data_IF_845123789648
#
_entry.id   IF_845123789648
#
_cell.length_a   1.000
_cell.length_b   1.000
_cell.length_c   1.000
_cell.angle_alpha   90.00
_cell.angle_beta   90.00
_cell.angle_gamma   90.00
#
_symmetry.space_group_name_H-M   'P 1'
#
loop_
_entity.id
_entity.type
_entity.pdbx_description
1 polymer ?
#
# COMPACT_ATOMS: atom_id res chain seq x y z
N UNK A 1 -5.22 10.70 7.48
CA UNK A 1 -5.67 10.03 8.35
C UNK A 1 -4.50 9.05 8.84
N UNK A 2 -3.43 9.16 9.40
CA UNK A 2 -2.31 7.80 9.37
C UNK A 2 -2.96 7.01 10.36
N UNK A 3 -3.50 5.66 9.88
CA UNK A 3 -3.88 4.41 10.36
C UNK A 3 -2.69 3.86 11.79
N UNK A 4 -3.06 4.54 12.73
CA UNK A 4 -2.44 3.90 14.23
C UNK A 4 -2.50 2.82 14.20
N UNK A 5 -2.13 1.78 13.97
CA UNK A 5 -1.79 0.53 14.69
C UNK A 5 -1.38 1.16 16.38
N UNK A 6 -2.16 0.16 16.80
CA UNK A 6 -2.13 0.10 18.43
C UNK A 6 -0.54 -0.23 18.67
N UNK A 7 0.13 0.89 19.35
CA UNK A 7 1.49 1.17 19.70
C UNK A 7 2.02 -0.55 20.72
N UNK A 8 2.43 -1.72 20.48
CA UNK A 8 3.48 -2.46 20.80
C UNK A 8 3.95 -3.37 19.92
N UNK A 9 5.60 -3.65 20.16
CA UNK A 9 6.28 -4.40 19.20
C UNK A 9 7.35 -4.89 20.01
N UNK A 10 6.76 -6.37 20.60
CA UNK A 10 7.54 -7.83 20.40
C UNK A 10 6.90 -8.92 19.88
N UNK A 11 7.93 -9.14 18.65
CA UNK A 11 7.53 -10.56 18.09
C UNK A 11 7.48 -11.73 18.91
N UNK A 12 5.98 -12.14 19.64
CA UNK A 12 5.53 -13.33 19.65
C UNK A 12 3.93 -13.81 19.58
N UNK A 13 3.73 -15.03 19.23
CA UNK A 13 2.51 -15.73 19.02
C UNK A 13 1.02 -15.31 19.79
N UNK A 14 0.72 -14.79 19.07
CA UNK A 14 -0.92 -14.08 19.27
C UNK A 14 -0.82 -12.40 19.82
N UNK A 15 -0.91 -11.35 19.17
CA UNK A 15 -1.62 -10.14 20.06
C UNK A 15 -1.11 -8.86 19.01
N UNK A 16 -1.57 -8.82 17.75
CA UNK A 16 -1.63 -8.43 16.79
C UNK A 16 -2.54 -6.78 17.11
N UNK A 17 -1.92 -5.99 18.00
CA UNK A 17 -2.38 -4.89 18.84
C UNK A 17 -3.97 -4.21 18.86
N UNK A 18 -5.22 -5.14 18.75
CA UNK A 18 -6.02 -4.74 18.45
C UNK A 18 -7.05 -6.12 19.24
N UNK A 19 -7.59 -5.95 20.42
CA UNK A 19 -8.56 -7.25 20.69
C UNK A 19 -9.47 -7.65 20.00
N UNK A 20 -9.26 -9.12 19.66
CA UNK A 20 -11.07 -9.48 18.61
C UNK A 20 -12.20 -9.11 19.01
N UNK A 21 -12.43 -8.83 20.44
CA UNK A 21 -13.78 -8.11 20.60
C UNK A 21 -14.30 -6.48 19.44
N UNK A 22 -12.32 -5.79 19.12
CA UNK A 22 -12.68 -4.84 18.61
C UNK A 22 -12.44 -4.46 17.11
N UNK A 23 -12.54 -6.04 16.11
CA UNK A 23 -12.35 -6.39 15.71
C UNK A 23 -13.48 -6.55 14.69
N UNK A 24 -14.15 -5.92 13.45
CA UNK A 24 -15.02 -5.86 13.09
C UNK A 24 -15.05 -6.36 11.41
N UNK A 25 -15.88 -8.14 11.02
CA UNK A 25 -15.82 -8.58 10.19
C UNK A 25 -16.21 -7.75 8.67
N UNK A 26 -15.13 -7.13 7.39
CA UNK A 26 -15.69 -6.57 6.50
C UNK A 26 -16.01 -7.16 5.44
N UNK A 27 -15.47 -8.38 4.85
CA UNK A 27 -15.43 -9.14 3.66
C UNK A 27 -15.00 -10.81 4.35
N UNK A 28 -15.50 -11.62 3.64
CA UNK A 28 -14.46 -13.31 3.46
C UNK A 28 -15.28 -13.67 2.54
N UNK A 29 -13.99 -14.08 1.92
CA UNK A 29 -13.61 -14.92 0.29
C UNK A 29 -13.00 -16.17 0.13
N UNK A 30 -13.09 -16.89 -0.57
CA UNK A 30 -11.83 -18.23 -0.59
C UNK A 30 -11.16 -17.90 -1.83
N UNK A 31 -10.23 -18.46 -1.66
CA UNK A 31 -9.13 -18.46 -3.03
C UNK A 31 -8.97 -20.14 -3.11
N UNK A 32 -7.98 -20.64 -4.27
CA UNK A 32 -7.73 -21.76 -4.55
C UNK A 32 -8.82 -23.02 -4.53
N UNK A 33 -9.75 -22.49 -4.85
CA UNK A 33 -10.94 -24.07 -4.76
C UNK A 33 -11.32 -24.35 -3.45
N UNK A 34 -11.75 -23.76 -2.44
CA UNK A 34 -12.15 -23.11 -1.34
C UNK A 34 -10.70 -23.52 -0.02
N UNK A 35 -9.81 -24.29 -0.58
CA UNK A 35 -8.51 -24.49 0.31
C UNK A 35 -7.96 -23.21 1.02
N UNK A 36 -8.51 -21.84 0.43
CA UNK A 36 -7.62 -21.10 1.25
C UNK A 36 -8.96 -20.04 1.70
N UNK A 37 -9.11 -19.83 3.40
CA UNK A 37 -10.16 -18.69 4.05
C UNK A 37 -9.30 -17.39 3.52
N UNK A 38 -9.75 -16.32 3.26
CA UNK A 38 -9.62 -15.23 3.63
C UNK A 38 -10.76 -14.26 4.07
N UNK A 39 -10.38 -13.52 4.94
CA UNK A 39 -11.19 -12.75 5.73
C UNK A 39 -10.43 -11.51 6.29
N UNK A 40 -11.26 -10.32 6.13
CA UNK A 40 -10.62 -8.75 6.08
C UNK A 40 -11.51 -8.21 7.26
N UNK A 41 -10.79 -7.71 8.27
CA UNK A 41 -11.15 -7.17 9.49
C UNK A 41 -11.08 -5.12 9.30
N UNK A 42 -11.75 -4.70 10.12
CA UNK A 42 -11.08 -3.29 10.62
C UNK A 42 -11.78 -3.02 12.16
N UNK A 43 -10.46 -2.32 12.83
CA UNK A 43 -10.45 -2.55 14.47
C UNK A 43 -11.30 -1.05 14.81
N UNK A 44 -12.03 -1.26 15.54
CA UNK A 44 -13.04 -0.02 15.95
C UNK A 44 -12.24 1.35 16.48
N UNK A 45 -11.11 0.78 17.55
CA UNK A 45 -10.29 1.59 18.42
C UNK A 45 -9.48 2.04 17.37
N UNK A 46 -8.75 1.52 16.17
CA UNK A 46 -7.71 2.01 15.93
C UNK A 46 -7.78 2.63 14.65
N UNK A 47 -8.92 2.11 13.91
CA UNK A 47 -9.14 1.76 12.56
C UNK A 47 -8.32 1.22 11.69
N UNK A 48 -7.47 0.92 11.89
CA UNK A 48 -6.33 -0.64 11.74
C UNK A 48 -6.80 -1.66 10.60
N UNK A 49 -6.37 -1.60 9.30
CA UNK A 49 -7.00 -2.71 8.81
C UNK A 49 -6.25 -3.78 9.02
N UNK A 50 -6.75 -5.50 8.41
CA UNK A 50 -6.42 -6.84 9.45
C UNK A 50 -6.60 -7.56 8.35
N UNK A 51 -6.06 -8.93 7.50
CA UNK A 51 -6.10 -9.75 6.68
C UNK A 51 -5.98 -11.08 7.55
N UNK A 52 -7.03 -11.67 7.88
CA UNK A 52 -6.36 -13.05 8.50
C UNK A 52 -6.78 -14.35 7.21
N UNK A 53 -6.15 -15.05 7.49
CA UNK A 53 -5.91 -16.06 6.57
C UNK A 53 -5.95 -17.83 7.04
N UNK A 54 -6.74 -18.30 6.61
CA UNK A 54 -6.82 -19.83 7.11
C UNK A 54 -6.34 -20.82 5.76
N UNK A 55 -5.51 -21.62 5.96
CA UNK A 55 -5.18 -22.67 5.28
C UNK A 55 -4.17 -24.05 5.78
N UNK A 56 -5.18 -25.04 6.09
CA UNK A 56 -4.26 -26.48 6.51
C UNK A 56 -4.44 -26.20 8.14
N UNK A 57 -5.91 -25.23 8.90
CA UNK A 57 -6.29 -24.97 10.48
C UNK A 57 -4.92 -24.27 10.75
N UNK A 58 -4.26 -23.31 10.09
CA UNK A 58 -2.90 -22.94 10.25
C UNK A 58 -3.66 -21.28 9.87
N UNK A 59 -3.70 -20.45 11.07
CA UNK A 59 -4.25 -19.21 10.60
C UNK A 59 -2.89 -18.21 11.11
N UNK A 60 -2.93 -17.14 9.99
CA UNK A 60 -1.87 -16.28 9.73
C UNK A 60 -2.88 -14.38 9.68
N UNK A 61 -2.15 -13.94 10.44
CA UNK A 61 -2.72 -12.39 10.16
C UNK A 61 -2.09 -10.97 9.95
N UNK A 62 -2.15 -10.35 9.21
CA UNK A 62 -0.97 -9.64 8.38
C UNK A 62 -2.20 -8.44 8.58
N UNK A 63 -0.91 -7.03 9.12
CA UNK A 63 -0.97 -5.47 9.12
C UNK A 63 -0.99 -5.13 7.48
N UNK A 64 -1.81 -4.22 6.94
CA UNK A 64 -1.51 -3.71 5.93
C UNK A 64 0.46 -3.14 5.48
N UNK A 65 0.44 -3.55 4.38
CA UNK A 65 2.18 -3.10 4.20
C UNK A 65 3.18 -4.47 5.36
N UNK A 66 2.41 -5.69 5.81
CA UNK A 66 3.46 -6.62 6.49
C UNK A 66 3.45 -7.72 5.06
N UNK A 67 5.01 -8.01 5.26
CA UNK A 67 5.42 -9.31 4.67
C UNK A 67 5.76 -10.50 5.69
N UNK A 68 5.56 -11.68 5.80
CA UNK A 68 5.38 -12.62 6.52
C UNK A 68 7.05 -13.43 6.05
N UNK A 69 7.37 -13.09 4.99
CA UNK A 69 8.59 -14.39 4.93
C UNK A 69 9.15 -12.85 3.70
N UNK A 70 10.67 -13.25 3.39
CA UNK A 70 11.29 -12.56 2.90
C UNK A 70 11.92 -13.54 1.66
N UNK A 71 11.78 -14.95 2.00
CA UNK A 71 12.34 -15.66 1.52
C UNK A 71 11.26 -16.94 0.28
N UNK A 72 11.27 -17.23 -0.63
CA UNK A 72 10.88 -17.61 -1.92
C UNK A 72 10.48 -19.33 -1.06
N UNK A 73 9.86 -19.66 -0.42
CA UNK A 73 8.83 -20.89 -0.17
C UNK A 73 8.23 -21.87 -1.02
N UNK A 74 9.03 -23.01 -2.12
CA UNK A 74 8.33 -23.48 -2.69
C UNK A 74 6.62 -24.33 -2.33
N UNK A 75 6.20 -24.60 -3.18
CA UNK A 75 4.95 -24.71 -3.30
C UNK A 75 4.47 -25.91 -2.55
N UNK A 76 5.35 -27.11 -2.68
CA UNK A 76 5.89 -28.01 -2.39
C UNK A 76 6.10 -28.33 -1.04
N UNK A 77 6.67 -27.30 -0.14
CA UNK A 77 7.46 -27.34 1.11
C UNK A 77 6.44 -27.65 2.26
N UNK A 78 6.72 -28.87 3.34
CA UNK A 78 6.47 -28.59 4.20
C UNK A 78 6.73 -27.25 4.84
N UNK A 79 5.52 -26.42 5.55
CA UNK A 79 5.29 -25.38 5.52
C UNK A 79 5.23 -23.96 4.29
N UNK A 80 4.87 -24.72 3.57
CA UNK A 80 3.96 -23.57 2.30
C UNK A 80 3.11 -22.79 3.07
N UNK A 81 3.09 -21.15 2.77
CA UNK A 81 1.87 -20.50 3.21
C UNK A 81 1.53 -19.72 1.88
N UNK A 82 0.87 -19.82 1.45
CA UNK A 82 -0.32 -19.15 0.01
C UNK A 82 -0.08 -18.11 0.07
N UNK A 83 -0.15 -17.44 0.94
CA UNK A 83 -0.68 -15.33 1.39
C UNK A 83 0.39 -15.27 2.38
N UNK A 84 1.07 -14.25 1.99
CA UNK A 84 2.38 -13.56 3.32
C UNK A 84 2.48 -12.39 3.47
N UNK A 85 1.49 -11.72 2.67
CA UNK A 85 1.40 -9.95 2.83
C UNK A 85 -0.08 -9.58 2.34
N UNK A 86 -0.51 -8.28 3.16
CA UNK A 86 -1.98 -7.63 2.62
C UNK A 86 -1.40 -6.52 2.31
N UNK A 87 -1.81 -6.08 0.80
CA UNK A 87 -1.20 -4.98 -0.16
C UNK A 87 -2.16 -3.84 0.01
N UNK A 88 -1.17 -2.63 0.00
CA UNK A 88 -2.00 -1.44 0.48
C UNK A 88 -3.17 -1.38 -0.90
N UNK A 89 -2.86 -1.96 -1.93
CA UNK A 89 -3.99 -1.72 -2.92
C UNK A 89 -5.21 -2.55 -2.67
N UNK A 90 -5.13 -3.35 -1.97
CA UNK A 90 -6.18 -4.29 -1.49
C UNK A 90 -6.72 -3.63 -0.50
N UNK A 91 -5.89 -3.14 0.79
CA UNK A 91 -6.85 -2.41 1.65
C UNK A 91 -7.63 -1.58 1.84
N UNK A 92 -6.82 -0.29 0.54
CA UNK A 92 -7.46 0.70 -0.39
C UNK A 92 -9.29 0.58 -0.87
N UNK A 93 -9.33 -0.91 -0.62
CA UNK A 93 -10.81 -1.12 -1.74
C UNK A 93 -11.63 -1.28 -0.30
N UNK A 94 -10.97 -1.94 0.76
CA UNK A 94 -11.94 -1.92 2.01
C UNK A 94 -12.11 -0.04 2.87
N UNK A 95 -10.81 0.53 2.76
CA UNK A 95 -11.00 1.89 3.42
C UNK A 95 -10.35 3.15 2.40
N UNK A 96 -11.13 3.55 1.66
CA UNK A 96 -10.07 4.94 0.80
C UNK A 96 -9.51 5.92 1.35
N UNK A 97 -9.77 5.82 2.54
CA UNK A 97 -9.27 6.86 3.58
C UNK A 97 -7.77 6.71 3.98
N UNK A 98 -7.10 5.20 3.75
CA UNK A 98 -5.80 5.09 3.17
C UNK A 98 -5.08 6.16 2.60
N UNK A 99 -5.84 6.75 1.65
CA UNK A 99 -4.80 7.43 0.41
C UNK A 99 -5.26 8.52 -0.21
N UNK A 100 -5.02 9.76 -0.38
CA UNK A 100 -6.04 10.73 -1.14
C UNK A 100 -6.18 10.03 -2.69
N UNK A 101 -5.75 9.54 -3.36
CA UNK A 101 -5.99 8.76 -4.58
C UNK A 101 -5.96 7.15 -4.19
N UNK A 102 -6.43 6.73 -5.51
CA UNK A 102 -6.19 5.65 -6.05
C UNK A 102 -4.98 5.12 -6.06
N UNK A 103 -4.60 3.49 -5.57
CA UNK A 103 -3.13 3.77 -5.52
C UNK A 103 -2.93 2.88 -7.24
N UNK A 104 -4.09 2.57 -7.67
CA UNK A 104 -3.62 2.18 -8.67
C UNK A 104 -3.46 3.54 -9.83
N UNK A 105 -4.32 4.45 -9.95
CA UNK A 105 -3.78 5.84 -10.09
C UNK A 105 -2.49 6.39 -10.02
N UNK A 106 -2.30 6.19 -8.70
CA UNK A 106 -0.58 6.73 -8.51
C UNK A 106 0.37 5.81 -8.52
N UNK A 107 -0.01 4.61 -9.03
CA UNK A 107 1.52 3.62 -9.28
C UNK A 107 2.45 4.16 -10.44
N UNK A 108 1.97 5.29 -11.38
CA UNK A 108 2.86 5.75 -12.29
C UNK A 108 3.63 6.57 -11.96
N UNK A 109 3.39 7.01 -10.15
CA UNK A 109 4.88 7.81 -9.37
C UNK A 109 5.02 7.44 -8.59
N UNK A 110 6.32 6.94 -8.64
CA UNK A 110 6.51 6.25 -6.76
C UNK A 110 6.91 7.11 -6.25
N UNK A 111 6.12 7.02 -5.23
CA UNK A 111 5.51 7.74 -3.46
C UNK A 111 4.58 8.51 -3.59
N UNK A 112 3.79 8.97 -4.57
CA UNK A 112 2.92 9.56 -5.04
C UNK A 112 1.50 8.93 -3.91
N UNK A 113 0.78 10.21 -3.15
CA UNK A 113 -0.62 9.49 -2.68
C UNK A 113 -1.42 10.55 -2.95
N UNK A 114 -0.94 11.19 -3.86
CA UNK A 114 -2.61 11.81 -4.25
C UNK A 114 -2.76 11.37 -5.46
N UNK A 115 -4.31 11.68 -6.16
CA UNK A 115 -4.84 11.14 -7.44
C UNK A 115 -4.15 11.94 -8.22
N UNK A 116 -3.07 11.42 -9.60
CA UNK A 116 -2.55 12.46 -10.22
C UNK A 116 -3.84 13.81 -11.26
N UNK A 117 -4.82 12.96 -11.21
CA UNK A 117 -6.27 13.81 -11.75
C UNK A 117 -6.44 14.94 -10.78
N UNK A 118 -6.23 14.97 -9.63
CA UNK A 118 -6.65 15.92 -8.71
C UNK A 118 -4.97 17.04 -8.57
N UNK A 119 -4.14 16.60 -8.94
CA UNK A 119 -3.20 17.74 -8.75
C UNK A 119 -3.41 18.92 -9.69
N UNK A 120 -2.45 19.78 -9.44
CA UNK A 120 -2.46 21.54 -10.04
C UNK A 120 -1.22 21.84 -10.10
N UNK A 121 -1.00 22.21 -11.03
CA UNK A 121 0.52 22.80 -11.46
C UNK A 121 0.68 23.49 -10.22
N UNK A 122 1.23 23.60 -9.68
CA UNK A 122 2.04 25.44 -9.06
C UNK A 122 3.30 26.10 -9.41
N UNK A 123 3.82 25.36 -9.73
CA UNK A 123 5.24 25.65 -10.09
C UNK A 123 6.47 24.78 -10.91
N UNK A 124 7.11 25.13 -12.12
CA UNK A 124 8.53 23.97 -12.28
C UNK A 124 9.48 24.55 -11.59
N UNK A 125 9.70 23.77 -11.43
CA UNK A 125 11.68 23.62 -10.75
C UNK A 125 12.14 23.44 -12.04
N UNK A 126 12.63 22.42 -12.86
CA UNK A 126 13.06 22.30 -13.59
C UNK A 126 12.53 21.69 -14.57
N UNK A 127 13.15 21.82 -16.42
CA UNK A 127 12.86 21.36 -17.41
C UNK A 127 13.88 21.55 -18.18
N UNK A 128 14.78 20.67 -18.44
CA UNK A 128 15.84 20.30 -19.25
C UNK A 128 15.90 19.20 -20.06
N UNK A 129 16.23 19.89 -21.39
CA UNK A 129 16.19 18.53 -22.42
C UNK A 129 18.05 18.37 -23.18
N UNK A 130 18.39 17.42 -23.32
CA UNK A 130 19.82 17.37 -23.65
C UNK A 130 19.94 16.06 -24.87
N UNK A 131 20.09 16.31 -26.17
CA UNK A 131 20.35 14.92 -26.65
C UNK A 131 19.07 13.74 -26.49
N UNK A 132 19.11 13.13 -25.76
CA UNK A 132 18.50 11.65 -25.68
C UNK A 132 17.65 11.26 -24.58
N UNK A 133 18.06 12.74 -23.29
CA UNK A 133 17.45 12.45 -22.24
C UNK A 133 16.89 13.84 -21.96
N UNK A 134 15.82 13.83 -21.11
CA UNK A 134 14.98 14.93 -20.49
C UNK A 134 14.60 14.59 -19.19
N UNK A 135 14.58 15.99 -18.62
CA UNK A 135 13.90 15.75 -16.81
C UNK A 135 13.34 17.00 -17.12
N UNK A 136 12.24 16.81 -15.94
CA UNK A 136 11.33 17.65 -15.86
C UNK A 136 10.81 17.75 -14.50
N UNK A 137 10.75 18.76 -13.71
CA UNK A 137 10.39 18.80 -12.15
C UNK A 137 9.86 19.92 -11.85
N UNK A 138 8.31 19.35 -11.43
CA UNK A 138 7.36 20.73 -10.81
C UNK A 138 6.82 20.01 -9.57
N UNK A 139 6.46 21.39 -9.05
CA UNK A 139 5.48 21.31 -7.79
C UNK A 139 4.52 21.50 -8.26
N UNK A 140 3.54 20.48 -7.95
CA UNK A 140 1.92 20.07 -7.33
C UNK A 140 1.38 20.51 -6.25
N UNK A 141 0.39 20.86 -6.45
CA UNK A 141 -1.08 21.12 -5.24
C UNK A 141 -1.71 20.05 -5.45
N UNK A 142 -2.15 19.06 -4.10
CA UNK A 142 -3.53 18.36 -4.69
C UNK A 142 -4.93 18.89 -4.21
N UNK A 143 -5.79 19.48 -5.13
CA UNK A 143 -6.82 20.03 -4.87
C UNK A 143 -7.53 19.36 -3.68
N UNK A 144 -7.83 17.88 -3.22
CA UNK A 144 -8.22 17.61 -2.38
C UNK A 144 -7.79 17.64 -0.70
N UNK A 145 -6.33 17.30 -0.75
CA UNK A 145 -5.84 17.33 0.60
C UNK A 145 -4.84 18.51 0.85
N UNK A 146 -4.63 19.59 -0.55
CA UNK A 146 -3.54 21.03 -0.03
C UNK A 146 -2.49 20.41 0.36
N UNK A 147 -1.66 18.93 0.31
CA UNK A 147 -0.82 18.14 0.20
C UNK A 147 0.30 18.62 -1.22
N UNK A 148 1.50 19.32 -1.24
CA UNK A 148 2.27 19.77 -2.23
C UNK A 148 3.05 18.26 -2.05
N UNK A 149 3.44 18.33 -3.33
CA UNK A 149 4.60 17.43 -4.14
C UNK A 149 5.47 18.11 -5.50
N UNK A 150 6.60 17.76 -4.99
CA UNK A 150 7.29 17.74 -6.51
C UNK A 150 7.62 16.27 -6.66
N UNK A 151 6.54 16.57 -8.37
CA UNK A 151 6.95 15.32 -9.10
C UNK A 151 8.08 15.54 -9.87
N UNK A 152 8.89 14.66 -10.58
CA UNK A 152 9.55 14.25 -11.55
C UNK A 152 9.41 13.33 -12.48
N UNK A 153 9.86 14.34 -13.83
CA UNK A 153 9.93 12.96 -15.03
C UNK A 153 11.20 12.92 -15.60
N UNK A 154 11.39 11.94 -15.55
CA UNK A 154 12.86 11.63 -16.59
C UNK A 154 12.60 10.45 -17.68
N UNK A 155 13.16 10.61 -18.75
CA UNK A 155 13.27 10.18 -19.87
C UNK A 155 14.35 10.27 -20.78
N UNK A 156 15.07 8.73 -20.81
CA UNK A 156 16.37 8.75 -21.52
C UNK A 156 16.12 7.45 -22.75
N UNK A 157 16.51 7.16 -23.52
CA UNK A 157 15.97 6.61 -24.60
C UNK A 157 16.78 5.28 -24.80
N UNK A 158 17.28 4.81 -23.42
CA UNK A 158 18.05 3.79 -23.09
C UNK A 158 16.70 3.09 -21.86
N UNK A 159 16.57 3.73 -20.66
CA UNK A 159 15.45 3.27 -19.88
C UNK A 159 14.09 3.60 -20.02
N UNK A 160 13.80 4.36 -20.93
CA UNK A 160 12.41 4.65 -21.22
C UNK A 160 12.10 6.08 -20.02
N UNK A 161 10.61 6.16 -19.58
CA UNK A 161 10.31 6.86 -18.19
C UNK A 161 10.23 6.69 -16.68
N UNK A 162 11.61 7.37 -16.51
CA UNK A 162 11.32 7.27 -14.49
C UNK A 162 10.42 8.62 -14.01
N UNK A 163 9.28 8.45 -13.20
CA UNK A 163 8.76 8.89 -12.59
C UNK A 163 8.32 8.64 -11.24
N UNK A 164 8.67 9.60 -10.30
CA UNK A 164 8.59 9.61 -9.07
C UNK A 164 8.27 11.20 -8.50
N UNK A 165 7.69 11.11 -7.11
CA UNK A 165 7.03 12.08 -6.72
C UNK A 165 7.57 12.26 -4.96
N UNK A 166 7.97 13.37 -4.56
CA UNK A 166 8.00 13.86 -3.29
C UNK A 166 7.77 14.53 -2.28
N UNK A 167 6.81 14.29 -1.31
CA UNK A 167 5.92 15.01 -0.88
C UNK A 167 7.14 16.51 -0.29
N UNK A 168 6.40 17.32 -0.01
CA UNK A 168 6.88 19.04 0.67
C UNK A 168 6.10 18.96 2.05
N UNK A 169 7.43 19.43 2.54
CA UNK A 169 7.06 19.03 4.18
C UNK A 169 6.60 20.89 4.47
#
# INVERSE_FOLDING_TARGET
MIYKYCKNFERSNLELNCEKENLTELDSYFLREGKVKVLIYKCSKCSGLWKMIEYQNIEKWLQVNDVTSKEYIPFDSPNYYPIEYFEFAEAYFYDNSLQCGNPKECEKYSGLTCSPKTLIFTEKILEESAGCDTIKEEIQECSKCENKWILREEFDTHHGYAMSAKKIN
#
